data_IF_437770054272
#
_entry.id   IF_437770054272
#
_cell.length_a   1.000
_cell.length_b   1.000
_cell.length_c   1.000
_cell.angle_alpha   90.00
_cell.angle_beta   90.00
_cell.angle_gamma   90.00
#
_symmetry.space_group_name_H-M   'P 1'
#
loop_
_entity.id
_entity.type
_entity.pdbx_description
1 polymer ?
#
# COMPACT_ATOMS: atom_id res chain seq x y z
N UNK A 1 -28.32 0.14 9.58
CA UNK A 1 -27.63 1.32 11.09
C UNK A 1 -29.32 1.87 10.96
N UNK A 2 -30.04 2.33 11.88
CA UNK A 2 -31.37 3.19 11.66
C UNK A 2 -30.71 4.69 11.44
N UNK A 3 -31.29 5.41 10.69
CA UNK A 3 -30.69 6.62 9.86
C UNK A 3 -30.39 7.78 11.68
N UNK A 4 -30.94 7.59 12.53
CA UNK A 4 -30.98 8.55 13.34
C UNK A 4 -29.86 7.94 13.80
N UNK A 5 -29.26 7.16 14.04
CA UNK A 5 -27.69 6.65 14.73
C UNK A 5 -26.84 7.36 14.28
N UNK A 6 -26.56 7.19 12.63
CA UNK A 6 -26.21 7.79 11.73
C UNK A 6 -25.98 9.40 11.72
N UNK A 7 -26.80 10.00 12.21
CA UNK A 7 -26.78 11.27 12.26
C UNK A 7 -26.08 11.86 13.49
N UNK A 8 -26.30 11.05 14.28
CA UNK A 8 -25.41 11.16 16.09
C UNK A 8 -24.14 11.00 15.90
N UNK A 9 -24.02 10.01 14.94
CA UNK A 9 -22.70 9.89 14.35
C UNK A 9 -21.82 10.57 13.38
N UNK A 10 -23.04 11.44 12.91
CA UNK A 10 -22.13 11.87 11.20
C UNK A 10 -20.59 13.07 11.98
N UNK A 11 -20.83 13.87 12.97
CA UNK A 11 -19.84 15.00 13.12
C UNK A 11 -18.32 14.06 13.83
N UNK A 12 -18.38 12.86 14.34
CA UNK A 12 -17.86 12.17 14.63
C UNK A 12 -16.94 11.76 12.84
N UNK A 13 -17.99 11.44 12.47
CA UNK A 13 -17.09 10.74 10.89
C UNK A 13 -16.41 12.04 10.63
N UNK A 14 -17.12 13.15 10.53
CA UNK A 14 -16.77 14.12 9.58
C UNK A 14 -15.01 14.64 10.19
N UNK A 15 -14.64 14.40 11.32
CA UNK A 15 -13.76 15.26 12.31
C UNK A 15 -12.75 14.08 11.67
N UNK A 16 -13.13 12.62 11.59
CA UNK A 16 -12.67 11.42 11.46
C UNK A 16 -11.63 11.57 9.85
N UNK A 17 -12.84 12.42 8.87
CA UNK A 17 -12.22 12.33 7.55
C UNK A 17 -11.36 13.33 7.29
N UNK A 18 -11.58 14.67 8.20
CA UNK A 18 -10.64 15.83 8.79
C UNK A 18 -9.71 15.56 8.87
N UNK A 19 -9.14 14.23 10.08
CA UNK A 19 -7.76 14.37 10.65
C UNK A 19 -7.10 13.47 9.28
N UNK A 20 -8.18 12.16 8.55
CA UNK A 20 -7.21 11.41 7.77
C UNK A 20 -6.47 12.22 6.39
N UNK A 21 -7.68 13.44 6.23
CA UNK A 21 -6.96 13.71 5.09
C UNK A 21 -5.38 14.80 5.03
N UNK A 22 -5.22 15.46 6.55
CA UNK A 22 -4.35 16.58 6.38
C UNK A 22 -2.87 15.50 7.09
N UNK A 23 -3.20 14.01 7.22
CA UNK A 23 -1.97 13.19 7.54
C UNK A 23 -1.30 13.31 6.58
N UNK A 24 0.01 13.48 6.77
CA UNK A 24 1.34 13.33 6.12
C UNK A 24 1.03 11.93 5.19
N UNK A 25 0.95 10.80 5.32
CA UNK A 25 1.01 9.83 5.02
C UNK A 25 -0.12 9.73 3.30
N UNK A 26 -1.59 10.20 4.14
CA UNK A 26 -2.72 10.38 3.17
C UNK A 26 -2.18 11.27 2.22
N UNK A 27 -1.86 12.79 2.44
CA UNK A 27 -0.93 12.73 1.23
C UNK A 27 -0.07 12.83 -0.04
N UNK A 28 0.97 12.08 0.32
CA UNK A 28 1.43 11.17 -0.40
C UNK A 28 0.69 10.16 -1.15
N UNK A 29 -0.14 9.34 -0.52
CA UNK A 29 -1.43 8.31 -1.47
C UNK A 29 -2.23 9.26 -2.59
N UNK A 30 -2.64 10.13 -1.97
CA UNK A 30 -3.50 11.36 -2.55
C UNK A 30 -2.94 11.77 -3.75
N UNK A 31 -1.50 12.36 -3.44
CA UNK A 31 -0.86 12.69 -4.72
C UNK A 31 -0.30 12.12 -5.81
N UNK A 32 0.07 10.39 -4.65
CA UNK A 32 0.28 9.51 -5.72
C UNK A 32 -0.60 8.53 -6.66
N UNK A 33 -2.02 8.63 -6.52
CA UNK A 33 -3.24 8.13 -6.62
C UNK A 33 -3.62 9.41 -7.99
N UNK A 34 -3.20 10.50 -7.90
CA UNK A 34 -3.46 11.49 -9.09
C UNK A 34 -2.51 10.91 -10.19
N UNK A 35 -1.46 10.62 -10.19
CA UNK A 35 -0.25 10.14 -11.25
C UNK A 35 -1.34 9.26 -11.95
N UNK A 36 -2.27 8.02 -11.62
CA UNK A 36 -2.71 6.97 -12.26
C UNK A 36 -3.54 7.55 -13.72
N UNK A 37 -4.09 6.84 -14.23
CA UNK A 37 -4.57 7.28 -15.78
C UNK A 37 -6.43 7.56 -15.38
N UNK A 38 -6.92 8.75 -15.79
CA UNK A 38 -8.08 9.75 -15.54
C UNK A 38 -8.88 7.82 -15.42
N UNK A 39 -10.37 7.97 -14.75
CA UNK A 39 -11.18 6.61 -14.94
C UNK A 39 -10.64 5.05 -14.85
N UNK A 40 -9.15 5.16 -14.02
CA UNK A 40 -8.83 3.92 -13.67
C UNK A 40 -9.16 3.90 -11.85
N UNK A 41 -9.68 3.05 -11.36
CA UNK A 41 -9.53 3.04 -9.97
C UNK A 41 -8.57 3.27 -8.80
N UNK A 42 -7.07 3.50 -9.60
CA UNK A 42 -6.54 3.68 -8.95
C UNK A 42 -6.17 5.21 -8.86
N UNK A 43 -7.05 5.76 -9.41
CA UNK A 43 -7.36 7.62 -9.48
C UNK A 43 -8.53 7.68 -8.75
N UNK A 44 -9.17 6.92 -8.05
CA UNK A 44 -10.90 7.11 -7.60
C UNK A 44 -10.77 8.27 -6.39
N UNK A 45 -9.82 8.59 -5.51
CA UNK A 45 -9.63 9.41 -4.71
C UNK A 45 -9.04 10.73 -4.90
N UNK A 46 -9.18 11.90 -6.46
CA UNK A 46 -8.85 12.85 -6.50
C UNK A 46 -9.39 14.23 -5.37
N UNK A 47 -7.99 14.76 -5.21
CA UNK A 47 -8.04 16.02 -4.32
C UNK A 47 -9.35 16.67 -4.49
N UNK A 48 -9.86 16.98 -5.33
CA UNK A 48 -11.56 17.79 -5.63
C UNK A 48 -12.56 16.91 -5.65
N UNK A 49 -12.66 15.81 -5.73
CA UNK A 49 -13.41 15.07 -4.89
C UNK A 49 -13.50 14.78 -3.21
N UNK A 50 -12.65 14.85 -2.74
CA UNK A 50 -12.16 15.00 -1.10
C UNK A 50 -12.83 16.48 -0.34
N UNK A 51 -12.63 17.48 -1.39
CA UNK A 51 -12.70 18.83 -1.59
C UNK A 51 -14.63 18.83 -1.50
N UNK A 52 -14.99 18.41 -2.85
CA UNK A 52 -16.59 18.72 -2.92
C UNK A 52 -17.21 17.57 -2.05
N UNK A 53 -16.71 16.53 -1.19
CA UNK A 53 -16.96 15.65 -0.10
C UNK A 53 -17.05 16.32 1.28
N UNK A 54 -15.86 17.42 1.07
CA UNK A 54 -15.87 18.43 2.50
C UNK A 54 -17.18 18.64 2.45
N UNK A 55 -17.08 19.66 1.47
CA UNK A 55 -17.88 21.69 1.63
C UNK A 55 -19.57 21.38 1.71
N UNK A 56 -20.19 20.24 1.06
CA UNK A 56 -21.10 19.70 0.54
C UNK A 56 -21.68 18.42 0.25
N UNK A 57 -21.77 17.87 1.80
CA UNK A 57 -22.06 16.77 2.58
C UNK A 57 -24.12 16.62 2.25
N UNK A 58 -24.73 16.28 1.32
CA UNK A 58 -26.27 16.13 1.34
C UNK A 58 -26.31 14.86 2.29
N UNK A 59 -26.76 14.96 3.61
CA UNK A 59 -26.87 13.94 4.21
C UNK A 59 -27.65 12.67 4.58
N UNK A 60 -28.64 12.80 3.49
CA UNK A 60 -29.43 12.15 2.83
C UNK A 60 -29.28 11.52 1.88
N UNK A 61 -28.25 11.93 0.91
CA UNK A 61 -27.69 11.21 -0.28
C UNK A 61 -26.59 10.20 0.34
N UNK A 62 -25.80 10.77 1.19
CA UNK A 62 -24.47 9.90 2.03
C UNK A 62 -25.47 9.01 2.27
N UNK A 63 -26.29 8.88 3.23
CA UNK A 63 -26.67 7.71 4.10
C UNK A 63 -27.44 6.77 3.09
N UNK A 64 -28.12 7.44 1.97
CA UNK A 64 -28.82 6.37 1.06
C UNK A 64 -27.56 5.68 0.47
N UNK A 65 -26.10 6.08 0.37
CA UNK A 65 -25.33 5.23 -0.70
C UNK A 65 -24.85 4.85 0.25
N UNK A 66 -24.35 5.10 1.54
CA UNK A 66 -24.01 4.32 2.61
C UNK A 66 -24.73 2.64 2.88
N UNK A 67 -26.24 2.75 2.60
CA UNK A 67 -26.94 2.06 3.05
C UNK A 67 -26.98 1.11 1.65
N UNK A 68 -26.68 1.77 0.35
CA UNK A 68 -26.65 0.63 -0.68
C UNK A 68 -25.27 0.15 -0.67
N UNK A 69 -24.70 0.44 -0.48
CA UNK A 69 -23.29 0.06 -0.27
C UNK A 69 -23.03 -1.27 0.31
N UNK A 70 -23.36 -0.66 1.36
CA UNK A 70 -24.09 -2.40 2.95
C UNK A 70 -24.65 -3.04 1.90
N UNK A 71 -25.84 -2.51 1.13
CA UNK A 71 -26.16 -3.83 0.91
C UNK A 71 -25.69 -4.45 -0.33
N UNK A 72 -25.07 -3.89 -1.06
CA UNK A 72 -24.41 -4.97 -2.09
C UNK A 72 -22.87 -5.81 -1.64
N UNK A 73 -22.25 -4.54 -0.70
CA UNK A 73 -20.80 -5.58 -0.53
C UNK A 73 -20.65 -5.94 0.83
N UNK A 74 -21.81 -6.02 1.79
CA UNK A 74 -21.63 -6.72 2.77
C UNK A 74 -22.23 -8.31 2.86
N UNK A 75 -21.84 -8.82 2.63
CA UNK A 75 -22.81 -9.90 2.28
C UNK A 75 -21.62 -11.68 2.54
N UNK A 76 -22.55 -12.45 3.47
CA UNK A 76 -21.86 -13.43 3.75
C UNK A 76 -20.37 -14.61 2.87
N UNK A 77 -21.02 -14.51 1.63
CA UNK A 77 -19.80 -15.14 0.67
C UNK A 77 -18.79 -14.85 0.71
N UNK A 78 -18.68 -13.17 1.03
CA UNK A 78 -17.45 -11.93 0.87
C UNK A 78 -16.55 -11.88 2.25
N UNK A 79 -17.46 -12.24 3.41
CA UNK A 79 -16.75 -12.50 4.45
C UNK A 79 -15.73 -13.52 5.23
N UNK A 80 -14.58 -12.78 5.52
CA UNK A 80 -14.11 -14.23 6.47
C UNK A 80 -13.55 -14.07 7.94
N UNK A 81 -13.36 -14.74 8.66
CA UNK A 81 -13.90 -14.46 9.87
C UNK A 81 -12.71 -15.53 10.70
N UNK A 82 -12.03 -14.67 11.53
CA UNK A 82 -11.28 -15.59 12.23
C UNK A 82 -11.10 -15.38 14.02
N UNK A 83 -11.14 -16.39 14.73
CA UNK A 83 -10.99 -16.08 16.31
C UNK A 83 -10.63 -17.00 16.76
N UNK A 84 -9.73 -16.33 17.62
CA UNK A 84 -8.88 -16.81 18.46
C UNK A 84 -9.61 -16.95 20.05
N UNK A 85 -10.00 -18.38 20.89
CA UNK A 85 -10.32 -18.73 22.38
C UNK A 85 -9.26 -19.86 22.64
N UNK A 86 -9.56 -19.68 23.86
CA UNK A 86 -9.34 -21.13 24.90
C UNK A 86 -10.17 -22.07 25.08
N UNK A 87 -11.51 -21.52 24.27
CA UNK A 87 -12.64 -23.08 24.06
C UNK A 87 -12.21 -23.87 23.08
N UNK A 88 -13.04 -25.26 22.97
CA UNK A 88 -13.27 -26.13 22.17
C UNK A 88 -13.72 -25.55 20.76
N UNK A 89 -12.90 -25.98 19.78
CA UNK A 89 -13.37 -25.84 18.05
C UNK A 89 -14.80 -26.30 18.11
N UNK A 90 -16.00 -27.19 18.77
CA UNK A 90 -16.93 -27.54 19.16
C UNK A 90 -18.02 -26.10 19.39
N UNK A 91 -17.13 -25.50 20.35
CA UNK A 91 -18.09 -24.68 21.27
C UNK A 91 -17.50 -23.47 20.59
N UNK A 92 -16.65 -22.99 19.94
CA UNK A 92 -16.19 -22.03 18.72
C UNK A 92 -17.55 -22.14 17.66
N UNK A 93 -17.57 -23.00 17.13
CA UNK A 93 -18.46 -23.15 16.13
C UNK A 93 -19.58 -23.33 16.35
N UNK A 94 -20.48 -23.63 17.63
CA UNK A 94 -21.39 -23.23 18.21
C UNK A 94 -21.79 -22.04 18.18
N UNK A 95 -21.03 -21.26 18.75
CA UNK A 95 -21.13 -19.68 18.98
C UNK A 95 -20.63 -18.80 17.61
N UNK A 96 -20.47 -19.33 16.23
CA UNK A 96 -19.76 -18.85 15.07
C UNK A 96 -21.68 -18.90 14.08
N UNK A 97 -22.26 -20.44 14.61
CA UNK A 97 -23.11 -20.73 14.11
C UNK A 97 -24.19 -19.38 14.85
N UNK A 98 -24.19 -19.49 16.32
CA UNK A 98 -25.67 -18.53 16.42
C UNK A 98 -25.14 -17.37 16.28
N UNK A 99 -24.17 -16.70 16.08
CA UNK A 99 -23.98 -15.32 16.14
C UNK A 99 -23.99 -14.58 14.82
N UNK A 100 -23.24 -15.22 13.31
CA UNK A 100 -23.28 -14.89 12.51
C UNK A 100 -23.95 -15.72 11.04
N UNK A 101 -24.28 -16.86 11.78
CA UNK A 101 -25.53 -17.62 10.88
C UNK A 101 -26.51 -16.55 9.92
N UNK A 102 -26.82 -15.76 10.67
CA UNK A 102 -28.08 -14.49 10.16
C UNK A 102 -27.80 -13.85 9.55
N UNK A 103 -25.81 -13.48 8.58
CA UNK A 103 -25.42 -12.71 7.86
C UNK A 103 -26.32 -12.86 6.72
N UNK A 104 -27.30 -11.53 5.68
CA UNK A 104 -27.21 -12.08 4.77
C UNK A 104 -26.10 -12.22 3.39
N UNK A 105 -26.92 -13.44 2.51
CA UNK A 105 -26.14 -13.79 1.48
C UNK A 105 -26.47 -12.85 0.10
N UNK A 106 -26.34 -12.04 -0.81
CA UNK A 106 -26.75 -11.78 -1.80
C UNK A 106 -26.46 -12.40 -2.79
N UNK A 107 -25.35 -13.16 -2.84
CA UNK A 107 -24.32 -13.75 -4.05
C UNK A 107 -24.21 -13.25 -4.91
N UNK A 108 -24.02 -11.72 -4.82
CA UNK A 108 -23.84 -10.97 -6.19
C UNK A 108 -22.34 -11.31 -6.47
N UNK A 109 -22.27 -11.11 -7.72
CA UNK A 109 -20.64 -11.37 -8.38
C UNK A 109 -19.57 -9.90 -7.74
N UNK A 110 -18.35 -9.79 -7.55
CA UNK A 110 -17.57 -9.05 -7.24
C UNK A 110 -17.50 -7.99 -8.40
N UNK A 111 -17.01 -6.75 -7.79
CA UNK A 111 -17.25 -5.93 -9.21
C UNK A 111 -15.87 -6.14 -10.11
N UNK A 112 -16.21 -6.08 -11.55
CA UNK A 112 -15.51 -6.78 -12.63
C UNK A 112 -14.66 -5.57 -13.13
N UNK A 113 -13.48 -5.79 -12.40
CA UNK A 113 -12.51 -5.05 -12.98
C UNK A 113 -11.30 -5.52 -14.27
N UNK A 114 -12.09 -6.39 -15.09
CA UNK A 114 -11.15 -7.32 -16.02
C UNK A 114 -11.23 -6.11 -16.88
N UNK A 115 -11.48 -5.54 -17.26
CA UNK A 115 -10.91 -4.34 -18.27
C UNK A 115 -10.03 -3.56 -18.05
N UNK A 116 -9.20 -3.51 -16.85
CA UNK A 116 -7.75 -2.95 -16.01
C UNK A 116 -7.28 -3.91 -16.13
N UNK A 117 -7.36 -5.43 -15.84
CA UNK A 117 -6.41 -6.02 -15.69
C UNK A 117 -4.83 -6.60 -15.98
N UNK A 118 -4.89 -5.99 -17.47
CA UNK A 118 -3.80 -5.54 -17.78
C UNK A 118 -3.09 -4.07 -18.32
N UNK A 119 -3.76 -3.42 -17.48
CA UNK A 119 -3.79 -1.87 -17.50
C UNK A 119 -2.20 -1.63 -16.45
N UNK A 120 -1.36 -0.16 -17.20
CA UNK A 120 -0.31 0.06 -16.68
C UNK A 120 -0.79 1.51 -15.94
N UNK A 121 -1.91 1.28 -14.85
CA UNK A 121 -2.36 2.67 -13.95
C UNK A 121 -1.38 4.01 -14.09
N UNK A 122 -0.08 3.54 -13.89
CA UNK A 122 0.82 4.93 -13.96
C UNK A 122 1.56 5.16 -15.31
N UNK A 123 1.03 4.11 -16.06
CA UNK A 123 1.58 4.99 -17.74
C UNK A 123 1.15 6.33 -18.18
N UNK A 124 1.61 7.39 -17.46
CA UNK A 124 1.48 9.05 -17.44
C UNK A 124 2.59 9.53 -17.19
N UNK A 125 2.57 10.61 -18.35
CA UNK A 125 3.78 11.69 -17.52
C UNK A 125 3.75 11.97 -16.41
N UNK A 126 2.83 12.02 -15.17
CA UNK A 126 2.77 12.88 -14.26
C UNK A 126 3.77 12.13 -13.27
N UNK A 127 3.55 10.37 -13.19
CA UNK A 127 4.32 9.32 -12.82
C UNK A 127 6.30 9.37 -12.97
N UNK A 128 5.65 9.83 -14.38
CA UNK A 128 7.47 9.58 -14.83
C UNK A 128 8.25 10.97 -14.65
N UNK A 129 8.05 11.56 -13.26
CA UNK A 129 8.29 13.13 -12.54
C UNK A 129 9.00 12.98 -11.57
N UNK A 130 9.88 13.87 -10.86
CA UNK A 130 10.44 13.77 -9.35
C UNK A 130 9.17 15.01 -9.10
N UNK A 131 9.27 14.55 -7.73
CA UNK A 131 8.46 15.76 -6.95
C UNK A 131 8.94 16.03 -5.54
N UNK A 132 9.50 17.45 -5.15
CA UNK A 132 9.86 17.60 -3.93
C UNK A 132 8.70 18.25 -3.40
N UNK A 133 8.32 17.52 -2.25
CA UNK A 133 7.16 17.52 -1.52
C UNK A 133 7.89 18.31 0.19
N UNK A 134 6.87 19.05 0.34
CA UNK A 134 7.62 19.67 1.75
C UNK A 134 6.63 19.24 2.74
N UNK A 135 7.07 18.73 3.85
CA UNK A 135 6.55 18.34 4.89
C UNK A 135 6.83 18.62 6.44
N UNK A 136 5.90 19.48 6.86
CA UNK A 136 6.30 20.58 8.10
C UNK A 136 6.15 19.57 9.26
N UNK A 137 5.62 18.10 9.28
CA UNK A 137 5.63 17.47 9.97
C UNK A 137 6.84 16.24 10.17
N UNK A 138 7.44 15.97 8.96
CA UNK A 138 8.88 15.15 9.19
C UNK A 138 10.14 15.77 9.48
N UNK A 139 10.39 15.51 10.27
CA UNK A 139 12.19 15.93 10.57
C UNK A 139 13.00 15.95 9.59
N UNK A 140 13.25 14.56 8.74
CA UNK A 140 13.85 14.01 7.79
C UNK A 140 13.42 13.82 6.98
N UNK A 141 14.87 14.59 5.94
CA UNK A 141 13.94 14.24 4.09
C UNK A 141 14.15 12.72 3.83
N UNK A 142 13.41 12.86 2.72
CA UNK A 142 13.61 11.17 2.47
C UNK A 142 13.48 11.13 0.99
N UNK A 143 14.27 10.23 0.13
CA UNK A 143 14.11 9.88 -1.33
C UNK A 143 12.93 8.49 -1.36
N UNK A 144 11.76 9.02 -2.13
CA UNK A 144 11.00 7.74 -2.61
C UNK A 144 11.04 7.81 -3.72
N UNK A 145 11.34 6.16 -4.38
CA UNK A 145 11.20 5.80 -5.58
C UNK A 145 10.56 4.63 -5.72
N UNK A 146 9.12 4.89 -6.77
CA UNK A 146 8.16 3.40 -6.99
C UNK A 146 8.39 3.04 -8.63
N UNK A 147 8.55 1.95 -8.71
CA UNK A 147 7.94 1.36 -9.39
C UNK A 147 6.85 0.67 -9.72
N UNK A 148 6.01 0.95 -10.72
CA UNK A 148 4.82 0.43 -11.04
C UNK A 148 4.50 -0.59 -11.85
N UNK A 149 3.98 -1.81 -11.78
CA UNK A 149 4.69 -3.10 -12.60
C UNK A 149 2.98 -3.32 -12.18
N UNK A 150 2.75 -4.66 -13.21
CA UNK A 150 1.78 -5.44 -13.52
C UNK A 150 1.01 -6.30 -12.39
N UNK A 151 0.05 -6.48 -11.87
CA UNK A 151 -0.36 -7.54 -11.28
C UNK A 151 0.17 -8.94 -11.04
N UNK A 152 0.93 -8.89 -10.08
CA UNK A 152 1.31 -10.49 -9.61
C UNK A 152 0.52 -11.69 -9.22
N UNK A 153 -0.48 -11.57 -9.13
CA UNK A 153 -1.71 -12.23 -8.06
C UNK A 153 -1.41 -14.07 -8.56
N UNK A 154 -1.37 -13.86 -9.90
CA UNK A 154 -1.60 -15.38 -10.77
C UNK A 154 0.02 -15.83 -10.28
N UNK A 155 0.85 -15.00 -9.58
CA UNK A 155 2.16 -15.75 -9.30
C UNK A 155 2.28 -15.71 -7.54
N UNK A 156 1.39 -15.94 -7.14
CA UNK A 156 1.57 -15.97 -5.85
C UNK A 156 2.29 -16.62 -4.80
N UNK A 157 2.53 -18.38 -5.26
CA UNK A 157 3.62 -18.70 -5.04
C UNK A 157 4.96 -18.48 -5.25
N UNK A 158 5.72 -17.90 -6.37
CA UNK A 158 6.80 -17.59 -6.54
C UNK A 158 7.27 -16.05 -5.49
N UNK A 159 6.21 -15.60 -5.39
CA UNK A 159 6.78 -14.26 -4.23
C UNK A 159 7.62 -13.82 -5.52
N UNK A 160 7.87 -13.31 -6.65
CA UNK A 160 8.87 -13.10 -7.50
C UNK A 160 9.05 -11.24 -7.32
N UNK A 161 8.32 -10.66 -6.83
CA UNK A 161 8.09 -8.82 -7.07
C UNK A 161 8.79 -8.97 -5.13
N UNK A 162 8.29 -10.03 -4.64
CA UNK A 162 9.07 -9.53 -2.82
C UNK A 162 10.42 -10.09 -3.03
N UNK A 163 11.07 -10.91 -3.79
CA UNK A 163 12.31 -11.25 -3.85
C UNK A 163 13.51 -10.13 -4.12
N UNK A 164 12.36 -9.73 -5.31
CA UNK A 164 13.29 -8.12 -5.79
C UNK A 164 13.70 -7.34 -4.57
N UNK A 165 12.01 -6.61 -4.02
CA UNK A 165 12.11 -5.83 -2.99
C UNK A 165 13.19 -6.53 -1.36
N UNK A 166 13.03 -7.67 -1.45
CA UNK A 166 14.17 -8.19 -0.44
C UNK A 166 15.73 -8.11 -0.93
N UNK A 167 16.00 -8.44 -1.87
CA UNK A 167 17.33 -8.48 -2.66
C UNK A 167 17.55 -6.57 -2.24
N UNK A 168 16.81 -5.72 -2.95
CA UNK A 168 17.14 -4.09 -2.81
C UNK A 168 17.33 -3.61 -1.59
N UNK A 169 16.75 -4.26 -0.88
CA UNK A 169 16.27 -3.74 0.87
C UNK A 169 17.44 -4.51 1.40
N UNK A 170 18.41 -5.35 1.26
CA UNK A 170 19.15 -5.88 2.29
C UNK A 170 20.23 -5.06 2.45
N UNK A 171 20.38 -5.11 4.03
CA UNK A 171 21.49 -4.38 4.78
C UNK A 171 22.62 -4.60 5.25
N UNK A 172 23.00 -5.56 4.62
CA UNK A 172 24.91 -6.43 4.91
C UNK A 172 25.62 -5.91 3.97
N UNK A 173 26.77 -6.59 4.16
CA UNK A 173 28.19 -6.03 3.45
C UNK A 173 28.01 -5.79 1.55
N UNK A 174 28.46 -5.29 0.94
CA UNK A 174 28.35 -4.51 -0.23
C UNK A 174 26.64 -4.40 -0.78
N UNK A 175 25.54 -3.83 0.57
CA UNK A 175 24.34 -3.51 -0.41
C UNK A 175 24.30 -2.00 -0.76
N UNK A 176 23.75 -1.87 -1.07
CA UNK A 176 23.09 -0.61 -1.66
C UNK A 176 23.38 0.65 -0.73
N UNK A 177 22.13 0.13 0.50
CA UNK A 177 22.38 1.02 1.83
C UNK A 177 23.95 0.66 2.38
N UNK A 178 24.70 -0.18 2.06
CA UNK A 178 26.16 -0.02 2.64
C UNK A 178 27.34 0.98 2.47
N UNK A 179 26.85 0.74 0.81
CA UNK A 179 27.73 1.90 -0.08
C UNK A 179 27.53 3.33 0.14
N UNK A 180 25.70 3.62 0.46
CA UNK A 180 25.05 5.11 0.52
C UNK A 180 25.42 5.80 2.18
N UNK A 181 25.54 4.48 3.27
CA UNK A 181 26.00 5.01 4.58
C UNK A 181 28.29 5.00 4.64
N UNK A 182 28.51 4.58 4.20
CA UNK A 182 29.93 4.44 3.61
C UNK A 182 30.53 6.48 3.08
N UNK A 183 29.47 6.70 1.88
CA UNK A 183 29.44 8.11 1.67
C UNK A 183 28.80 8.97 2.60
N UNK A 184 28.64 8.75 3.44
CA UNK A 184 27.66 9.75 4.68
C UNK A 184 26.53 10.40 3.85
N UNK A 185 25.69 9.58 3.11
CA UNK A 185 24.41 10.44 2.13
C UNK A 185 23.32 10.09 3.14
N UNK A 186 23.49 8.66 3.75
CA UNK A 186 22.19 8.22 4.17
C UNK A 186 22.37 7.90 5.84
N UNK A 187 21.62 8.20 6.79
CA UNK A 187 22.24 7.69 8.24
C UNK A 187 22.25 6.53 8.18
N UNK A 188 23.23 6.40 9.73
CA UNK A 188 23.83 4.69 10.10
C UNK A 188 23.07 4.46 10.57
N UNK A 189 22.12 4.90 11.43
CA UNK A 189 20.54 4.35 12.25
C UNK A 189 19.60 3.95 11.08
N UNK A 190 19.24 2.58 12.44
CA UNK A 190 18.80 1.63 11.33
C UNK A 190 16.83 1.51 11.48
N UNK A 191 16.70 2.84 11.97
CA UNK A 191 15.15 2.91 12.66
C UNK A 191 13.86 3.20 11.26
N UNK A 192 13.80 2.27 10.29
CA UNK A 192 12.97 2.43 9.14
C UNK A 192 13.84 3.47 8.65
N UNK A 193 14.76 3.81 8.57
CA UNK A 193 15.41 4.82 7.39
C UNK A 193 15.92 4.61 5.70
N UNK A 194 15.72 2.48 6.04
CA UNK A 194 16.36 2.25 4.35
C UNK A 194 15.04 1.06 4.71
N UNK A 195 14.20 1.06 3.72
CA UNK A 195 13.37 -0.12 3.07
C UNK A 195 13.00 -0.16 1.99
N UNK A 196 12.93 -1.03 1.14
CA UNK A 196 12.58 -1.48 -0.05
C UNK A 196 11.31 -2.47 0.26
N UNK A 197 9.82 -1.49 -0.15
CA UNK A 197 8.65 -2.98 0.41
C UNK A 197 8.27 -3.13 -1.61
N UNK A 198 7.43 -4.20 -1.41
CA UNK A 198 6.34 -4.36 -2.44
C UNK A 198 4.98 -4.78 -1.77
N UNK A 199 4.01 -3.72 -2.83
CA UNK A 199 2.96 -3.85 -2.31
C UNK A 199 2.16 -4.40 -3.83
N UNK A 200 1.36 -5.13 -3.73
CA UNK A 200 0.19 -5.12 -4.62
C UNK A 200 -1.28 -5.97 -4.34
N UNK A 201 -1.78 -5.39 -5.93
CA UNK A 201 -3.03 -6.05 -5.86
C UNK A 201 -4.02 -6.68 -6.65
N UNK A 202 -5.03 -6.68 -6.95
CA UNK A 202 -5.82 -7.24 -8.29
C UNK A 202 -5.34 -6.78 -9.64
N UNK A 203 -4.62 -5.63 -9.79
CA UNK A 203 -4.94 -4.60 -11.23
C UNK A 203 -3.58 -4.46 -11.16
N UNK A 204 -2.75 -4.01 -10.04
CA UNK A 204 -1.52 -3.33 -10.13
C UNK A 204 -0.53 -4.05 -9.03
N UNK A 205 0.80 -3.63 -9.26
CA UNK A 205 1.82 -4.00 -7.67
C UNK A 205 3.19 -2.39 -7.88
N UNK A 206 3.41 -2.64 -6.61
CA UNK A 206 4.32 -0.91 -6.63
C UNK A 206 5.35 -2.13 -6.14
N UNK A 207 6.88 -1.57 -6.76
CA UNK A 207 7.87 -2.06 -5.21
C UNK A 207 8.22 -0.28 -5.13
N UNK A 208 8.66 -0.08 -3.61
CA UNK A 208 8.89 1.23 -3.45
C UNK A 208 10.37 1.19 -2.69
N UNK A 209 11.57 1.88 -2.87
CA UNK A 209 12.16 2.22 -2.03
C UNK A 209 12.57 3.54 -1.44
N UNK A 210 12.30 3.22 -0.38
CA UNK A 210 12.77 4.78 0.95
C UNK A 210 14.28 5.03 1.25
N UNK A 211 14.66 5.75 1.13
CA UNK A 211 16.00 6.36 1.68
C UNK A 211 16.06 7.51 2.56
N UNK A 212 16.02 7.87 3.37
CA UNK A 212 16.69 8.90 4.84
C UNK A 212 17.72 9.19 3.94
N UNK A 213 17.80 10.64 3.55
CA UNK A 213 18.66 11.56 3.58
C UNK A 213 19.63 12.53 4.40
N UNK A 214 20.59 12.62 4.58
CA UNK A 214 21.48 12.85 5.63
C UNK A 214 21.97 14.71 4.66
N UNK A 215 22.30 15.81 5.75
CA UNK A 215 22.35 17.31 4.86
C UNK A 215 23.20 17.00 3.84
N UNK A 216 24.02 16.26 3.24
CA UNK A 216 25.42 15.88 2.86
C UNK A 216 24.36 14.82 1.43
N UNK A 217 23.59 13.81 1.96
CA UNK A 217 22.88 13.42 1.11
C UNK A 217 22.32 14.21 0.13
N UNK A 218 21.65 14.72 0.92
CA UNK A 218 20.70 15.69 -0.33
C UNK A 218 21.50 16.61 -1.33
N UNK A 219 22.49 17.00 -1.07
CA UNK A 219 23.39 17.65 -2.50
C UNK A 219 23.69 16.88 -3.19
N UNK A 220 23.49 15.20 -2.82
CA UNK A 220 24.67 14.14 -4.30
C UNK A 220 23.32 13.78 -4.58
N UNK A 221 22.61 14.20 -4.48
CA UNK A 221 21.08 13.01 -5.06
C UNK A 221 20.95 12.67 -6.33
N UNK A 222 21.95 13.35 -7.53
CA UNK A 222 22.24 12.41 -8.58
C UNK A 222 23.30 11.28 -8.24
N UNK A 223 24.25 11.62 -8.14
CA UNK A 223 24.95 10.32 -7.20
C UNK A 223 24.37 9.06 -6.57
N UNK A 224 23.47 9.78 -5.71
CA UNK A 224 22.40 8.42 -5.03
C UNK A 224 21.58 8.06 -6.29
N UNK A 225 21.12 8.13 -7.12
CA UNK A 225 20.29 7.59 -8.01
C UNK A 225 21.10 6.81 -9.12
N UNK A 226 21.95 7.40 -9.22
CA UNK A 226 23.18 6.09 -9.98
C UNK A 226 23.43 5.22 -9.79
N UNK A 227 23.60 5.44 -8.27
CA UNK A 227 23.81 4.08 -7.18
C UNK A 227 22.69 3.32 -7.24
N UNK A 228 21.76 3.84 -7.02
CA UNK A 228 20.64 2.82 -7.15
C UNK A 228 20.38 2.00 -7.99
N UNK A 229 20.54 2.88 -9.48
CA UNK A 229 20.31 2.69 -10.88
C UNK A 229 21.72 1.52 -10.95
N UNK A 230 22.61 1.32 -10.93
CA UNK A 230 24.05 0.83 -11.04
C UNK A 230 23.68 -0.66 -10.25
N UNK A 231 23.17 -0.23 -9.01
CA UNK A 231 22.92 -1.33 -8.10
C UNK A 231 21.71 -2.11 -8.97
N UNK A 232 20.33 -1.97 -9.34
CA UNK A 232 19.78 -2.33 -10.40
C UNK A 232 20.04 -3.41 -11.64
N UNK A 233 21.10 -2.72 -12.15
CA UNK A 233 21.88 -3.38 -13.31
C UNK A 233 22.81 -4.38 -12.78
N UNK A 234 23.28 -4.09 -11.77
CA UNK A 234 24.15 -5.27 -11.10
C UNK A 234 22.95 -6.79 -10.92
N UNK A 235 22.66 -6.38 -10.24
CA UNK A 235 21.29 -7.44 -10.10
C UNK A 235 20.94 -7.73 -11.17
N UNK A 236 20.40 -7.13 -12.62
CA UNK A 236 20.08 -7.72 -13.71
C UNK A 236 21.24 -8.49 -14.55
N UNK A 237 22.25 -8.09 -14.40
CA UNK A 237 23.54 -9.07 -14.89
C UNK A 237 23.94 -10.17 -14.48
N UNK A 238 23.55 -10.15 -13.02
CA UNK A 238 23.66 -11.19 -12.04
C UNK A 238 22.69 -12.27 -12.08
N UNK A 239 21.37 -11.77 -12.19
CA UNK A 239 20.39 -12.61 -12.64
C UNK A 239 19.63 -13.11 -11.34
N UNK A 240 18.91 -13.90 -11.16
CA UNK A 240 17.95 -14.65 -10.08
C UNK A 240 18.94 -15.27 -9.32
N UNK A 241 19.27 -15.51 -8.20
CA UNK A 241 19.85 -16.34 -7.49
C UNK A 241 19.60 -17.48 -6.46
N UNK A 242 20.04 -18.33 -6.67
CA UNK A 242 18.95 -19.54 -6.01
C UNK A 242 18.82 -19.53 -4.32
N UNK A 243 20.84 -19.21 -4.15
CA UNK A 243 20.88 -19.21 -2.95
C UNK A 243 20.46 -18.22 -1.72
N UNK A 244 20.03 -17.07 -2.76
CA UNK A 244 19.28 -15.99 -2.27
C UNK A 244 17.99 -16.18 -1.91
N UNK A 245 16.97 -16.81 -3.29
CA UNK A 245 15.80 -17.42 -2.79
C UNK A 245 15.69 -18.11 -1.85
N UNK A 246 16.75 -19.12 -1.82
CA UNK A 246 16.03 -19.88 -0.63
C UNK A 246 16.66 -19.70 0.75
N UNK A 247 17.49 -18.54 1.17
CA UNK A 247 17.64 -17.94 2.45
C UNK A 247 16.21 -16.97 2.87
N UNK A 248 16.08 -16.07 1.64
CA UNK A 248 14.72 -15.45 2.08
C UNK A 248 13.34 -16.43 1.96
N UNK A 249 13.43 -17.98 1.24
CA UNK A 249 12.31 -18.60 1.73
C UNK A 249 11.98 -19.19 3.17
N UNK A 250 13.65 -19.45 3.33
CA UNK A 250 13.89 -20.04 5.40
C UNK A 250 14.02 -18.85 6.46
N UNK A 251 13.82 -17.59 5.85
CA UNK A 251 13.19 -16.38 7.10
C UNK A 251 11.89 -16.41 6.58
N UNK A 252 11.23 -16.84 6.10
CA UNK A 252 9.52 -16.52 6.16
C UNK A 252 9.08 -18.02 6.82
N UNK A 253 9.63 -19.45 6.73
CA UNK A 253 9.32 -20.13 7.14
C UNK A 253 10.01 -20.12 8.49
N UNK A 254 10.79 -19.80 8.92
CA UNK A 254 11.15 -19.43 10.29
C UNK A 254 10.39 -18.20 11.44
N UNK A 255 9.96 -17.38 10.15
CA UNK A 255 8.52 -15.84 10.93
C UNK A 255 7.09 -16.64 10.86
N UNK A 256 6.84 -17.58 10.30
CA UNK A 256 5.75 -18.52 10.42
C UNK A 256 5.90 -19.57 11.46
N UNK A 257 6.56 -19.98 11.56
CA UNK A 257 6.48 -21.11 12.84
C UNK A 257 6.82 -20.42 14.05
#
# INVERSE_FOLDING_TARGET
MPKHIFMEQLDAIKNQFQVSLFNGKSRYEQLFSSFAQIGHPANMFSVDHLIKLRNNIDCDKLYNVLDRFKKRHYSAHRMKLAIRSGLSLDTMEKFVKAYFARIPNNLMPPDNFFKFKNDLPFDTPAFRKMYKVHDDTEHVTRLQITWALPSFSDFYKCNSYQYISWSIGYKGKGSLISYLRKKMWSPTSDNNMFNCESQQNSLYSLIQLTIALTSKGRKHLEDILDAIFSFINLLKTAGPQKEIYNDFCKIRQNTFR
#
